data_IF_355628987286
#
_entry.id   IF_355628987286
#
_cell.length_a   1.000
_cell.length_b   1.000
_cell.length_c   1.000
_cell.angle_alpha   90.00
_cell.angle_beta   90.00
_cell.angle_gamma   90.00
#
_symmetry.space_group_name_H-M   'P 1'
#
loop_
_entity.id
_entity.type
_entity.pdbx_description
1 polymer ?
#
# COMPACT_ATOMS: atom_id res chain seq x y z
N UNK A 1 -6.64 -19.02 -24.13
CA UNK A 1 -6.43 -18.22 -23.18
C UNK A 1 -5.59 -17.92 -22.51
N UNK A 2 -4.85 -16.83 -22.08
CA UNK A 2 -3.48 -16.63 -21.41
C UNK A 2 -3.80 -16.54 -20.47
N UNK A 3 -3.17 -17.54 -19.81
CA UNK A 3 -3.41 -17.97 -17.60
C UNK A 3 -2.66 -16.45 -17.34
N UNK A 4 -3.43 -16.09 -16.16
CA UNK A 4 -2.57 -14.64 -15.57
C UNK A 4 -3.00 -14.66 -14.26
N UNK A 5 -1.60 -14.65 -13.94
CA UNK A 5 -2.19 -14.75 -11.97
C UNK A 5 -2.69 -13.20 -11.38
N UNK A 6 -3.14 -12.86 -10.55
CA UNK A 6 -3.66 -11.44 -10.01
C UNK A 6 -3.23 -11.44 -8.83
N UNK A 7 -1.99 -10.75 -8.19
CA UNK A 7 -1.59 -10.70 -6.80
C UNK A 7 -2.07 -9.71 -6.05
N UNK A 8 -3.36 -9.43 -4.94
CA UNK A 8 -3.64 -7.99 -4.54
C UNK A 8 -2.34 -7.48 -3.74
N UNK A 9 -2.12 -6.37 -3.97
CA UNK A 9 -1.57 -5.54 -2.76
C UNK A 9 -2.66 -4.44 -1.84
N UNK A 10 -2.89 -4.85 -0.52
CA UNK A 10 -4.12 -3.64 -0.18
C UNK A 10 -2.95 -3.27 0.76
N UNK A 11 -3.06 -1.46 0.58
CA UNK A 11 -2.66 -0.55 1.67
C UNK A 11 -3.35 0.51 2.17
N UNK A 12 -3.95 -0.06 3.56
CA UNK A 12 -4.96 0.92 4.32
C UNK A 12 -4.54 2.35 4.16
N UNK A 13 -5.30 3.05 4.56
CA UNK A 13 -5.46 4.69 5.06
C UNK A 13 -4.38 4.52 6.53
N UNK A 14 -4.75 4.24 7.17
CA UNK A 14 -4.36 3.58 8.62
C UNK A 14 -2.47 2.64 8.47
N UNK A 15 -1.90 2.40 7.45
CA UNK A 15 -0.86 1.80 6.93
C UNK A 15 -1.24 0.46 7.48
N UNK A 16 -1.98 0.01 7.25
CA UNK A 16 -2.40 -1.42 7.17
C UNK A 16 -1.71 -2.24 6.10
N UNK A 17 -1.71 -3.58 5.91
CA UNK A 17 -0.95 -3.59 4.76
C UNK A 17 -1.05 -5.02 4.59
N UNK A 18 -1.61 -5.56 3.42
CA UNK A 18 -1.84 -6.98 2.99
C UNK A 18 -0.45 -8.36 3.72
N UNK A 19 -0.73 -9.32 4.41
CA UNK A 19 0.13 -10.23 4.32
C UNK A 19 0.90 -10.75 3.44
N UNK A 20 1.92 -11.28 3.90
CA UNK A 20 3.49 -11.21 3.24
C UNK A 20 3.66 -10.20 2.02
N UNK A 21 3.07 -9.04 1.86
CA UNK A 21 3.50 -7.54 1.04
C UNK A 21 4.89 -7.97 0.53
N UNK A 22 5.69 -8.18 1.33
CA UNK A 22 7.06 -8.03 1.32
C UNK A 22 7.56 -9.12 -0.15
N UNK A 23 6.95 -10.50 0.74
CA UNK A 23 7.30 -11.51 -0.49
C UNK A 23 6.17 -11.05 -2.28
N UNK A 24 5.10 -10.27 -2.36
CA UNK A 24 4.44 -9.80 -3.47
C UNK A 24 5.03 -9.04 -3.82
N UNK A 25 5.83 -8.25 -3.58
CA UNK A 25 6.80 -7.16 -4.14
C UNK A 25 8.02 -7.36 -4.72
N UNK A 26 8.15 -8.38 -4.10
CA UNK A 26 9.88 -9.73 -4.67
C UNK A 26 9.33 -10.70 -5.98
N UNK A 27 8.25 -10.70 -6.00
CA UNK A 27 7.40 -11.75 -6.85
C UNK A 27 7.53 -10.89 -7.86
N UNK A 28 7.00 -9.55 -8.16
CA UNK A 28 6.70 -8.64 -9.20
C UNK A 28 7.91 -7.63 -9.21
N UNK A 29 8.63 -8.36 -8.85
CA UNK A 29 10.37 -7.01 -9.29
C UNK A 29 10.57 -5.98 -8.66
N UNK A 30 9.35 -5.60 -7.20
CA UNK A 30 9.39 -4.40 -6.68
C UNK A 30 10.18 -4.30 -5.66
N UNK A 31 11.73 -3.30 -5.88
CA UNK A 31 12.18 -2.96 -4.99
C UNK A 31 12.07 -1.69 -4.48
N UNK A 32 10.95 -1.70 -3.33
CA UNK A 32 10.33 -0.64 -2.31
C UNK A 32 10.33 -1.50 -1.56
N UNK A 33 10.58 -0.37 -0.36
CA UNK A 33 10.33 -0.94 1.29
C UNK A 33 8.85 -0.31 1.56
N UNK A 34 8.51 -1.47 1.92
CA UNK A 34 6.92 -1.76 2.78
C UNK A 34 6.59 -0.56 3.70
N UNK A 35 7.86 0.06 4.37
CA UNK A 35 7.59 0.86 5.39
C UNK A 35 7.45 2.21 4.57
N UNK A 36 7.96 2.31 3.45
CA UNK A 36 7.45 3.74 2.52
C UNK A 36 6.41 3.62 2.06
N UNK A 37 6.13 2.66 1.14
CA UNK A 37 4.35 2.38 1.27
C UNK A 37 3.71 3.16 1.90
N UNK A 38 3.91 2.16 3.30
CA UNK A 38 2.64 2.57 4.65
C UNK A 38 2.95 3.99 5.05
N UNK A 39 4.00 4.43 4.71
CA UNK A 39 4.03 5.75 5.35
C UNK A 39 3.63 7.14 4.40
N UNK A 40 3.67 6.57 2.68
CA UNK A 40 2.77 7.52 2.22
C UNK A 40 1.05 7.16 2.22
N UNK A 41 0.89 5.97 2.39
CA UNK A 41 -0.92 5.82 2.70
C UNK A 41 -1.13 6.34 4.19
N UNK A 42 -0.13 6.54 5.18
CA UNK A 42 -0.39 7.66 6.29
C UNK A 42 -0.60 9.08 5.91
N UNK A 43 0.40 9.57 5.68
CA UNK A 43 0.35 10.80 5.05
C UNK A 43 -0.80 11.47 4.07
N UNK A 44 -0.71 10.62 3.13
CA UNK A 44 -2.30 11.47 2.25
C UNK A 44 -3.34 11.23 3.02
N UNK A 45 -3.20 10.13 4.02
CA UNK A 45 -4.89 9.98 4.88
C UNK A 45 -5.10 10.98 5.81
N UNK A 46 -3.78 11.96 6.05
CA UNK A 46 -3.73 12.66 7.11
C UNK A 46 -4.13 14.06 6.56
N UNK A 47 -3.45 14.12 5.43
CA UNK A 47 -3.86 15.68 4.57
C UNK A 47 -5.29 15.69 4.07
N UNK A 48 -5.59 14.15 3.55
CA UNK A 48 -7.57 14.05 3.48
C UNK A 48 -8.04 14.85 4.62
N UNK A 49 -7.78 14.14 6.07
CA UNK A 49 -8.41 14.54 6.82
C UNK A 49 -8.88 15.58 7.38
N UNK A 50 -7.29 16.31 7.45
CA UNK A 50 -7.25 17.64 7.60
C UNK A 50 -8.11 18.69 7.40
N UNK A 51 -8.12 18.50 5.34
CA UNK A 51 -8.63 19.14 4.09
C UNK A 51 -9.96 18.76 4.97
N UNK A 52 -10.62 17.79 5.71
CA UNK A 52 -12.13 17.83 5.34
C UNK A 52 -12.61 17.63 6.80
N UNK A 53 -11.69 17.60 7.60
CA UNK A 53 -12.67 17.58 9.14
C UNK A 53 -11.88 18.65 9.90
N UNK A 54 -11.28 19.79 9.01
CA UNK A 54 -10.57 20.38 9.44
C UNK A 54 -9.78 20.66 11.12
N UNK A 55 -8.79 19.60 10.82
CA UNK A 55 -8.12 19.02 11.40
C UNK A 55 -6.71 19.52 11.74
#
# INVERSE_FOLDING_TARGET
MKKVEVIPIVVGALGAVSYRIKDWLKRLGINIKVEHIQKTALLGSARILRRHLNM
#
